data_IF_240825556655
#
_entry.id   IF_240825556655
#
_cell.length_a   1.000
_cell.length_b   1.000
_cell.length_c   1.000
_cell.angle_alpha   90.00
_cell.angle_beta   90.00
_cell.angle_gamma   90.00
#
_symmetry.space_group_name_H-M   'P 1'
#
loop_
_entity.id
_entity.type
_entity.pdbx_description
1 polymer ?
#
# COMPACT_ATOMS: atom_id res chain seq x y z
N UNK A 1 -4.95 3.90 28.42
CA UNK A 1 -5.83 4.32 28.15
C UNK A 1 -6.68 4.58 26.96
N UNK A 2 -7.49 4.00 26.17
CA UNK A 2 -7.92 3.42 24.81
C UNK A 2 -8.67 4.86 23.75
N UNK A 3 -7.90 5.07 22.85
CA UNK A 3 -9.40 5.60 21.96
C UNK A 3 -9.23 4.80 20.72
N UNK A 4 -10.00 3.74 21.10
CA UNK A 4 -10.24 2.63 19.81
C UNK A 4 -11.86 2.93 19.17
N UNK A 5 -11.90 4.37 19.40
CA UNK A 5 -13.20 4.73 18.90
C UNK A 5 -13.66 6.18 18.06
N UNK A 6 -13.00 6.11 17.10
CA UNK A 6 -13.46 7.07 15.54
C UNK A 6 -14.59 6.79 15.60
N UNK A 7 -15.71 8.58 15.66
CA UNK A 7 -17.45 8.43 15.21
C UNK A 7 -16.99 7.92 13.38
N UNK A 8 -18.64 7.43 13.61
CA UNK A 8 -18.76 7.12 12.27
C UNK A 8 -19.16 7.93 10.72
N UNK A 9 -18.32 8.86 10.85
CA UNK A 9 -17.71 9.60 9.76
C UNK A 9 -17.48 8.46 8.72
N UNK A 10 -18.23 8.96 7.52
CA UNK A 10 -17.74 8.01 5.83
C UNK A 10 -16.35 8.62 5.87
N UNK A 11 -15.72 7.49 6.47
CA UNK A 11 -14.41 6.96 5.64
C UNK A 11 -14.27 7.42 3.98
N UNK A 12 -14.27 8.06 3.20
CA UNK A 12 -14.11 8.02 1.71
C UNK A 12 -12.89 7.68 1.76
N UNK A 13 -12.88 6.33 1.07
CA UNK A 13 -12.17 5.53 0.70
C UNK A 13 -11.66 5.69 -0.74
N UNK A 14 -10.79 6.11 -0.96
CA UNK A 14 -10.64 7.28 -2.92
C UNK A 14 -10.42 5.57 -3.40
N UNK A 15 -10.44 4.81 -4.34
CA UNK A 15 -9.86 3.71 -5.25
C UNK A 15 -8.94 4.32 -5.87
N UNK A 16 -7.29 4.36 -5.73
CA UNK A 16 -6.54 4.44 -6.32
C UNK A 16 -6.28 3.37 -7.92
N UNK A 17 -6.34 4.14 -8.82
CA UNK A 17 -5.70 3.24 -9.98
C UNK A 17 -4.83 4.02 -10.77
N UNK A 18 -3.87 2.77 -10.85
CA UNK A 18 -2.94 3.27 -11.13
C UNK A 18 -2.30 2.23 -12.61
N UNK A 19 -0.94 2.20 -13.26
CA UNK A 19 -0.80 0.95 -14.72
C UNK A 19 0.45 0.94 -13.88
N UNK A 20 -0.08 -0.77 -13.82
CA UNK A 20 1.66 -1.77 -13.48
C UNK A 20 1.91 -2.22 -14.38
N UNK A 21 3.20 -2.59 -14.36
CA UNK A 21 3.83 -3.62 -15.49
C UNK A 21 3.23 -5.06 -15.87
N UNK A 22 2.41 -5.41 -17.43
CA UNK A 22 2.08 -6.60 -16.70
C UNK A 22 3.05 -7.80 -15.93
N UNK A 23 4.06 -7.78 -16.00
CA UNK A 23 4.88 -9.02 -15.52
C UNK A 23 4.09 -8.82 -14.26
N UNK A 24 4.04 -7.64 -13.17
CA UNK A 24 3.94 -7.48 -12.19
C UNK A 24 2.45 -8.21 -11.69
N UNK A 25 1.67 -7.28 -12.05
CA UNK A 25 0.20 -8.13 -12.37
C UNK A 25 0.06 -9.38 -12.37
N UNK A 26 1.12 -10.17 -13.39
CA UNK A 26 1.11 -12.16 -13.32
C UNK A 26 1.55 -12.32 -11.92
N UNK A 27 2.45 -11.73 -11.43
CA UNK A 27 3.46 -12.28 -10.40
C UNK A 27 2.69 -12.18 -9.53
N UNK A 28 1.33 -11.19 -9.03
CA UNK A 28 0.38 -10.77 -7.78
C UNK A 28 -0.34 -11.50 -7.90
N UNK A 29 -0.78 -11.83 -9.41
CA UNK A 29 -1.74 -12.83 -10.10
C UNK A 29 -1.45 -14.54 -9.43
N UNK A 30 -0.07 -14.32 -9.36
CA UNK A 30 0.48 -16.03 -9.05
C UNK A 30 0.28 -16.38 -7.73
N UNK A 31 0.84 -15.33 -7.04
CA UNK A 31 0.91 -15.17 -5.53
C UNK A 31 -0.23 -15.37 -4.71
N UNK A 32 -1.68 -14.82 -5.62
CA UNK A 32 -2.40 -14.87 -4.95
C UNK A 32 -3.07 -16.36 -4.86
N UNK A 33 -2.88 -16.95 -6.18
CA UNK A 33 -3.41 -18.25 -6.54
C UNK A 33 -2.64 -19.18 -5.51
N UNK A 34 -1.66 -19.36 -5.62
CA UNK A 34 -0.79 -19.89 -4.09
C UNK A 34 -1.27 -19.60 -2.81
N UNK A 35 -1.77 -18.20 -2.65
CA UNK A 35 -2.09 -17.89 -1.25
C UNK A 35 -3.61 -19.19 -0.96
N UNK A 36 -3.90 -19.10 -1.87
CA UNK A 36 -5.76 -19.99 -1.94
C UNK A 36 -5.58 -21.26 -1.46
N UNK A 37 -4.59 -21.96 -2.94
CA UNK A 37 -4.28 -23.35 -2.19
C UNK A 37 -4.18 -23.48 -0.59
N UNK A 38 -3.44 -22.65 -0.18
CA UNK A 38 -3.44 -22.84 1.01
C UNK A 38 -4.53 -22.04 2.48
N UNK A 39 -5.21 -21.83 1.80
CA UNK A 39 -6.92 -21.71 2.50
C UNK A 39 -6.45 -20.49 3.07
N UNK A 40 -5.71 -19.64 2.16
CA UNK A 40 -5.46 -17.87 2.47
C UNK A 40 -6.25 -17.02 1.80
N UNK A 41 -6.41 -15.97 2.17
CA UNK A 41 -6.34 -14.77 0.98
C UNK A 41 -5.45 -13.49 1.44
N UNK A 42 -4.87 -13.18 0.16
CA UNK A 42 -3.94 -12.52 -0.31
C UNK A 42 -4.60 -10.94 -0.30
N UNK A 43 -4.19 -9.72 0.92
CA UNK A 43 -5.21 -8.35 1.10
C UNK A 43 -3.97 -8.25 0.20
N UNK A 44 -4.19 -7.85 -1.21
CA UNK A 44 -2.92 -7.05 -2.54
C UNK A 44 -3.16 -5.59 -1.86
N UNK A 45 -4.47 -4.80 -1.73
CA UNK A 45 -4.57 -3.77 -1.33
C UNK A 45 -3.51 -3.05 -0.06
N UNK A 46 -3.91 -4.07 1.07
CA UNK A 46 -2.80 -3.66 2.30
C UNK A 46 -0.95 -3.51 1.91
N UNK A 47 -0.97 -4.53 1.29
CA UNK A 47 0.51 -4.76 0.68
C UNK A 47 1.02 -3.75 -0.19
N UNK A 48 0.16 -3.27 -0.94
CA UNK A 48 0.58 -1.46 -1.65
C UNK A 48 0.51 -0.84 -0.87
N UNK A 49 -0.64 -0.73 -0.17
CA UNK A 49 -0.74 0.56 0.17
C UNK A 49 0.79 0.68 1.90
N UNK A 50 0.97 -0.52 2.34
CA UNK A 50 2.51 -0.84 2.79
C UNK A 50 3.58 -0.37 2.01
N UNK A 51 3.53 -0.94 0.84
CA UNK A 51 4.62 -0.38 -0.01
C UNK A 51 4.88 1.08 -0.38
N UNK A 52 4.04 1.44 -0.54
CA UNK A 52 3.80 3.09 -0.99
C UNK A 52 4.10 3.89 0.12
N UNK A 53 3.90 3.70 1.57
CA UNK A 53 4.09 4.29 2.49
C UNK A 53 5.54 4.05 3.48
N UNK A 54 5.98 3.44 3.11
CA UNK A 54 7.75 2.64 2.69
C UNK A 54 8.59 3.75 2.15
N UNK A 55 8.35 3.73 0.80
CA UNK A 55 8.54 4.73 -0.19
C UNK A 55 8.40 5.84 -0.11
N UNK A 56 7.21 6.66 0.42
CA UNK A 56 7.00 7.99 0.95
C UNK A 56 7.66 8.55 1.91
N UNK A 57 8.17 7.89 2.58
CA UNK A 57 8.84 7.69 4.22
C UNK A 57 10.22 7.44 3.81
N UNK A 58 11.11 7.08 2.77
CA UNK A 58 12.16 6.97 2.12
C UNK A 58 12.39 7.99 1.11
N UNK A 59 11.07 8.74 0.63
CA UNK A 59 11.58 9.94 -0.53
C UNK A 59 11.64 11.36 0.67
N UNK A 60 10.70 11.14 1.78
CA UNK A 60 10.47 12.34 2.96
C UNK A 60 11.87 12.36 3.50
N UNK A 61 12.62 11.19 3.81
CA UNK A 61 13.64 11.17 4.61
C UNK A 61 14.88 11.95 3.63
N UNK A 62 14.89 11.41 2.15
CA UNK A 62 16.47 11.86 1.23
C UNK A 62 15.47 13.25 1.55
N UNK A 63 14.78 13.33 1.02
CA UNK A 63 14.15 14.88 0.55
C UNK A 63 14.63 15.65 2.00
N UNK A 64 14.65 15.51 3.36
CA UNK A 64 14.74 16.10 4.51
C UNK A 64 16.11 16.26 4.72
N UNK A 65 16.95 15.24 4.01
CA UNK A 65 18.58 15.31 3.60
C UNK A 65 19.31 16.05 2.82
N UNK A 66 17.91 16.73 1.87
CA UNK A 66 18.48 17.98 0.76
C UNK A 66 18.26 19.18 0.86
N UNK A 67 19.23 20.17 1.25
CA UNK A 67 18.81 21.41 0.92
C UNK A 67 18.21 21.98 -0.32
N UNK A 68 16.75 22.88 0.12
CA UNK A 68 16.18 23.09 -1.17
C UNK A 68 16.99 24.04 -1.65
N UNK A 69 17.08 23.58 -3.24
CA UNK A 69 17.82 24.36 -4.47
C UNK A 69 16.99 25.95 -4.33
N UNK A 70 17.77 26.82 -4.10
CA UNK A 70 16.82 28.31 -4.19
C UNK A 70 16.91 28.46 -5.40
#
# INVERSE_FOLDING_TARGET
MSKLLKPKGKSKTCTLSFRVPAALADQLADLSARADQHGLALDTCEAVLEALNRYAAAVEKELAGMAPQA
#
